data_IF_980275660318
#
_entry.id   IF_980275660318
#
_cell.length_a   1.000
_cell.length_b   1.000
_cell.length_c   1.000
_cell.angle_alpha   90.00
_cell.angle_beta   90.00
_cell.angle_gamma   90.00
#
_symmetry.space_group_name_H-M   'P 1'
#
loop_
_entity.id
_entity.type
_entity.pdbx_description
1 polymer ?
#
# COMPACT_ATOMS: atom_id res chain seq x y z
N UNK A 1 -15.29 11.81 -4.90
CA UNK A 1 -15.79 12.12 -2.71
C UNK A 1 -14.81 12.02 -2.15
N UNK A 2 -13.82 12.96 -2.41
CA UNK A 2 -12.76 13.71 -1.49
C UNK A 2 -12.56 14.96 -2.03
N UNK A 3 -12.84 15.63 -1.14
CA UNK A 3 -12.88 17.18 -1.40
C UNK A 3 -12.25 17.93 -0.64
N UNK A 4 -11.04 17.21 -0.04
CA UNK A 4 -10.52 17.57 1.22
C UNK A 4 -10.99 17.98 2.77
N UNK A 5 -10.79 18.38 3.69
CA UNK A 5 -10.92 18.92 5.00
C UNK A 5 -11.41 20.69 4.94
N UNK A 6 -12.66 20.76 5.85
CA UNK A 6 -13.42 21.57 5.98
C UNK A 6 -12.10 22.56 6.64
N UNK A 7 -11.27 22.99 7.97
CA UNK A 7 -10.41 23.90 8.58
C UNK A 7 -9.46 23.34 8.19
N UNK A 8 -8.70 21.93 8.10
CA UNK A 8 -7.73 21.45 8.20
C UNK A 8 -7.46 20.51 6.31
N UNK A 9 -5.88 20.53 5.85
CA UNK A 9 -6.48 20.06 4.62
C UNK A 9 -7.35 20.42 3.29
N UNK A 10 -7.66 21.62 3.33
CA UNK A 10 -8.41 22.35 2.30
C UNK A 10 -7.13 22.41 1.03
N UNK A 11 -8.72 21.93 0.46
CA UNK A 11 -7.70 20.94 -1.23
C UNK A 11 -6.81 20.39 -1.11
N UNK A 12 -6.62 19.24 -0.45
CA UNK A 12 -5.73 18.36 -0.25
C UNK A 12 -6.39 16.84 0.60
N UNK A 13 -5.92 15.91 -0.40
CA UNK A 13 -6.06 14.53 0.44
C UNK A 13 -6.88 14.19 1.59
N UNK A 14 -7.74 14.11 2.14
CA UNK A 14 -8.24 13.65 3.27
C UNK A 14 -8.65 12.01 3.50
N UNK A 15 -8.27 11.72 2.32
CA UNK A 15 -8.74 10.01 2.66
C UNK A 15 -7.37 9.21 1.79
N UNK A 16 -6.06 9.77 1.60
CA UNK A 16 -4.66 9.23 0.82
C UNK A 16 -3.72 8.42 1.96
N UNK A 17 -3.85 7.26 1.58
CA UNK A 17 -3.09 6.46 2.23
C UNK A 17 -1.83 5.60 1.25
N UNK A 18 -1.01 4.63 1.77
CA UNK A 18 -0.10 4.12 0.74
C UNK A 18 0.50 3.08 1.56
N UNK A 19 0.77 1.38 0.97
CA UNK A 19 1.40 0.87 1.40
C UNK A 19 2.67 0.09 0.24
N UNK A 20 3.91 -0.34 1.37
CA UNK A 20 4.38 -1.15 0.24
C UNK A 20 3.94 -2.30 -0.22
N UNK A 21 4.29 -2.78 -2.03
CA UNK A 21 4.54 -3.62 -2.38
C UNK A 21 5.53 -4.59 -2.20
N UNK A 22 5.58 -5.75 -2.13
CA UNK A 22 6.73 -6.69 -1.59
C UNK A 22 6.79 -7.68 -2.99
N UNK A 23 7.84 -7.37 -3.49
CA UNK A 23 7.86 -8.21 -4.81
C UNK A 23 9.30 -9.38 -4.32
N UNK A 24 9.59 -10.16 -3.66
CA UNK A 24 10.69 -10.66 -3.04
C UNK A 24 10.42 -12.65 -3.25
N UNK A 25 11.36 -12.99 -3.46
CA UNK A 25 12.15 -14.43 -3.19
C UNK A 25 12.52 -14.94 -2.29
N UNK A 26 12.48 -16.17 -1.32
CA UNK A 26 13.12 -16.62 -0.37
C UNK A 26 14.60 -17.26 -1.44
N UNK A 27 15.37 -17.11 -0.51
CA UNK A 27 16.55 -17.88 -0.95
C UNK A 27 16.85 -18.91 -0.03
N UNK A 28 17.97 -20.10 -0.06
CA UNK A 28 17.84 -21.38 0.18
C UNK A 28 18.48 -20.61 2.06
N UNK A 29 19.40 -19.62 2.24
CA UNK A 29 19.76 -19.45 3.36
C UNK A 29 18.47 -18.07 4.42
N UNK A 30 17.67 -18.88 3.97
CA UNK A 30 16.20 -17.38 4.20
C UNK A 30 16.05 -15.75 4.22
N UNK A 31 17.50 -15.36 3.23
CA UNK A 31 17.71 -14.21 2.81
C UNK A 31 16.91 -13.84 1.40
N UNK A 32 15.57 -12.85 1.75
CA UNK A 32 15.33 -12.47 0.49
C UNK A 32 15.27 -11.48 -0.43
N UNK A 33 15.81 -12.00 -1.99
CA UNK A 33 15.72 -11.16 -3.02
C UNK A 33 14.66 -10.40 -2.85
N UNK A 34 14.82 -9.04 -3.08
CA UNK A 34 13.95 -8.14 -3.29
C UNK A 34 14.00 -7.47 -4.67
N UNK A 35 13.09 -7.17 -5.38
CA UNK A 35 12.73 -6.61 -6.32
C UNK A 35 12.16 -5.38 -6.22
N UNK A 36 12.76 -3.72 -6.12
CA UNK A 36 11.48 -2.88 -5.36
C UNK A 36 11.43 -1.62 -6.18
N UNK A 37 12.40 -2.04 -7.54
CA UNK A 37 12.06 -1.04 -8.90
C UNK A 37 10.69 -1.04 -9.88
N UNK A 38 9.27 -0.65 -9.37
CA UNK A 38 8.64 -0.45 -10.14
C UNK A 38 8.58 -0.42 -11.42
N UNK A 39 8.64 -1.11 -12.69
CA UNK A 39 8.43 -0.56 -13.94
C UNK A 39 7.35 -0.16 -14.52
N UNK A 40 6.19 -1.26 -14.34
CA UNK A 40 4.66 -1.35 -14.89
C UNK A 40 3.50 -1.94 -13.85
N UNK A 41 2.53 -1.81 -14.59
CA UNK A 41 1.71 -2.35 -13.59
C UNK A 41 0.25 -2.68 -14.73
N UNK A 42 -0.13 -4.11 -15.02
CA UNK A 42 -1.46 -4.43 -15.25
C UNK A 42 -2.60 -4.88 -14.33
N UNK A 43 -3.54 -4.32 -14.94
CA UNK A 43 -5.24 -4.47 -14.12
C UNK A 43 -6.04 -5.74 -15.09
N UNK A 44 -6.27 -7.15 -14.70
CA UNK A 44 -6.74 -7.91 -15.04
C UNK A 44 -8.04 -7.75 -14.78
N UNK A 45 -8.94 -7.58 -15.19
CA UNK A 45 -10.46 -7.98 -14.46
C UNK A 45 -10.98 -9.23 -14.44
N UNK A 46 -11.55 -9.73 -13.34
CA UNK A 46 -11.98 -10.51 -13.39
C UNK A 46 -13.82 -10.77 -13.34
N UNK A 47 -14.04 -11.61 -13.57
CA UNK A 47 -16.26 -11.79 -13.56
C UNK A 47 -16.32 -10.94 -12.04
N UNK A 48 -15.94 -10.34 -10.90
CA UNK A 48 -15.95 -9.55 -10.26
C UNK A 48 -15.40 -8.39 -10.11
N UNK A 49 -15.51 -7.22 -10.72
CA UNK A 49 -15.23 -6.16 -11.25
C UNK A 49 -14.84 -5.01 -10.23
N UNK A 50 -14.94 -5.79 -8.97
CA UNK A 50 -14.54 -4.89 -7.44
C UNK A 50 -13.11 -5.81 -7.07
N UNK A 51 -12.97 -7.15 -7.51
CA UNK A 51 -11.76 -7.88 -7.51
C UNK A 51 -10.91 -8.49 -8.30
N UNK A 52 -10.31 -7.16 -9.09
CA UNK A 52 -9.20 -6.97 -10.45
C UNK A 52 -8.27 -7.84 -10.04
N UNK A 53 -7.80 -8.80 -10.58
CA UNK A 53 -6.00 -9.48 -10.09
C UNK A 53 -5.08 -8.22 -11.07
N UNK A 54 -4.19 -7.68 -9.60
CA UNK A 54 -2.97 -6.59 -9.85
C UNK A 54 -1.48 -6.87 -10.23
N UNK A 55 -1.41 -7.03 -11.67
CA UNK A 55 0.34 -7.97 -11.93
C UNK A 55 1.48 -6.53 -12.13
N UNK A 56 2.15 -6.62 -11.64
CA UNK A 56 3.10 -5.64 -11.73
C UNK A 56 4.80 -6.17 -12.08
N UNK A 57 5.63 -5.36 -12.90
CA UNK A 57 6.88 -5.98 -13.38
C UNK A 57 7.75 -5.32 -12.12
N UNK A 58 8.46 -5.95 -11.58
CA UNK A 58 9.70 -5.58 -10.89
C UNK A 58 11.25 -5.44 -11.56
N UNK A 59 11.86 -4.61 -10.88
CA UNK A 59 13.65 -4.84 -11.29
C UNK A 59 14.16 -4.94 -9.67
N UNK A 60 14.97 -5.24 -9.68
CA UNK A 60 16.10 -5.17 -8.40
C UNK A 60 16.81 -3.86 -8.86
N UNK A 61 16.92 -2.95 -7.63
CA UNK A 61 17.95 -1.87 -7.34
C UNK A 61 19.05 -1.92 -7.66
N UNK A 62 19.83 -3.01 -7.43
CA UNK A 62 21.46 -2.87 -7.54
C UNK A 62 21.75 -3.10 -9.08
N UNK A 63 23.13 -2.26 -9.08
CA UNK A 63 23.20 -2.17 -10.47
C UNK A 63 24.45 -3.36 -10.86
N UNK A 64 24.72 -4.24 -9.63
CA UNK A 64 25.11 -5.34 -9.84
C UNK A 64 24.34 -6.77 -10.23
N UNK A 65 22.96 -6.51 -9.87
CA UNK A 65 22.87 -7.81 -10.33
C UNK A 65 21.24 -7.18 -11.01
N UNK A 66 21.28 -7.92 -12.31
CA UNK A 66 20.29 -7.20 -12.64
C UNK A 66 19.08 -8.10 -12.81
N UNK A 67 17.93 -8.60 -12.37
CA UNK A 67 16.98 -9.28 -12.58
C UNK A 67 15.74 -8.74 -12.70
N UNK A 68 14.25 -8.97 -12.92
CA UNK A 68 13.17 -8.88 -13.49
C UNK A 68 12.09 -9.70 -12.53
N UNK A 69 11.28 -9.35 -12.08
CA UNK A 69 10.14 -9.94 -11.40
C UNK A 69 9.01 -9.56 -12.05
N UNK A 70 7.92 -10.80 -11.62
CA UNK A 70 6.41 -10.07 -11.92
C UNK A 70 5.36 -10.69 -11.01
N UNK A 71 5.22 -10.08 -10.19
CA UNK A 71 4.65 -9.93 -9.09
C UNK A 71 2.89 -10.03 -9.05
N UNK A 72 1.85 -11.03 -8.91
CA UNK A 72 0.60 -11.05 -8.41
C UNK A 72 0.23 -10.22 -7.29
N UNK A 73 -1.02 -8.99 -7.20
CA UNK A 73 -1.57 -9.09 -6.19
C UNK A 73 -3.36 -8.73 -6.28
N UNK A 74 -3.51 -9.50 -4.92
CA UNK A 74 -5.28 -10.06 -4.91
C UNK A 74 -5.34 -7.98 -4.06
N UNK A 75 -6.94 -7.68 -4.74
CA UNK A 75 -7.63 -6.71 -4.14
C UNK A 75 -8.04 -6.69 -2.73
N UNK A 76 -8.04 -8.03 -2.18
CA UNK A 76 -8.67 -8.52 -1.17
C UNK A 76 -7.42 -8.41 0.14
N UNK A 77 -6.18 -8.63 -0.37
CA UNK A 77 -4.91 -8.34 -0.02
C UNK A 77 -4.62 -7.26 0.59
N UNK A 78 -4.32 -6.13 -0.61
CA UNK A 78 -3.97 -4.91 -0.65
C UNK A 78 -5.28 -3.79 0.21
N UNK A 79 -6.41 -4.74 0.61
CA UNK A 79 -7.65 -3.89 1.32
C UNK A 79 -7.70 -4.31 3.17
N UNK A 80 -6.94 -5.92 3.09
CA UNK A 80 -6.69 -6.33 3.77
C UNK A 80 -5.17 -5.36 5.17
N UNK A 81 -4.32 -4.59 4.27
CA UNK A 81 -3.06 -3.97 4.81
C UNK A 81 -3.74 -2.42 5.12
N UNK A 82 -4.60 -1.91 3.86
CA UNK A 82 -5.03 -0.54 3.81
C UNK A 82 -6.48 -0.69 5.52
N UNK A 83 -7.03 -1.90 5.59
CA UNK A 83 -7.64 -1.77 7.03
C UNK A 83 -6.46 -2.32 8.39
N UNK A 84 -5.52 -2.35 7.55
CA UNK A 84 -3.52 -2.62 9.19
C UNK A 84 -3.98 -1.43 10.25
N UNK A 85 -3.05 -2.14 10.73
CA UNK A 85 -2.45 -0.51 11.42
C UNK A 85 -1.49 0.49 10.92
N UNK A 86 -1.57 1.55 11.18
CA UNK A 86 -0.88 2.66 10.33
C UNK A 86 0.65 2.60 10.89
N UNK A 87 1.43 3.27 9.62
CA UNK A 87 2.83 2.90 10.34
C UNK A 87 3.18 4.64 10.80
N UNK A 88 3.55 4.68 12.22
CA UNK A 88 3.81 5.72 13.20
C UNK A 88 4.96 5.63 13.66
N UNK A 89 5.64 6.96 13.60
CA UNK A 89 6.26 7.77 14.53
C UNK A 89 6.78 9.06 15.58
N UNK A 90 6.69 8.64 16.91
CA UNK A 90 6.70 9.44 17.91
C UNK A 90 7.31 10.87 17.67
N UNK A 91 8.55 10.68 16.96
CA UNK A 91 9.37 11.86 16.30
C UNK A 91 10.31 11.56 15.15
N UNK A 92 11.70 12.25 15.15
CA UNK A 92 11.97 11.89 13.56
C UNK A 92 13.38 10.86 13.78
N UNK A 93 14.06 10.97 15.13
CA UNK A 93 14.69 9.53 15.58
C UNK A 93 14.37 8.24 16.00
N UNK A 94 12.67 7.98 16.02
CA UNK A 94 12.14 7.35 16.33
C UNK A 94 11.85 5.92 15.53
N UNK A 95 12.04 5.06 15.17
CA UNK A 95 11.96 3.44 14.42
C UNK A 95 10.32 3.41 14.01
N UNK A 96 9.76 3.05 12.62
CA UNK A 96 8.60 3.26 12.52
C UNK A 96 7.52 1.64 12.96
N UNK A 97 7.12 2.28 13.99
CA UNK A 97 5.88 1.48 14.19
C UNK A 97 4.81 0.93 14.17
N UNK A 98 3.72 0.20 14.16
CA UNK A 98 2.30 -0.19 13.86
C UNK A 98 1.95 0.62 14.97
N UNK A 99 0.80 1.38 14.79
CA UNK A 99 0.02 2.96 15.56
C UNK A 99 -1.15 2.02 16.71
N UNK A 100 -0.39 2.23 18.03
CA UNK A 100 -1.46 1.27 18.82
C UNK A 100 -2.27 1.70 19.53
N UNK A 101 -2.63 3.49 19.52
CA UNK A 101 -3.55 4.28 19.88
C UNK A 101 -5.17 4.26 19.23
N UNK A 102 -5.77 4.89 20.17
CA UNK A 102 -7.41 4.64 19.50
C UNK A 102 -7.45 5.56 18.21
N UNK A 103 -8.08 4.71 17.46
CA UNK A 103 -8.20 4.86 16.01
C UNK A 103 -9.21 6.16 15.64
N UNK A 104 -8.75 7.21 15.32
CA UNK A 104 -10.00 8.53 15.04
C UNK A 104 -11.48 8.08 14.25
N UNK A 105 -12.67 8.38 14.22
CA UNK A 105 -13.99 7.71 13.69
C UNK A 105 -14.14 9.08 13.14
N UNK A 106 -14.76 8.92 11.30
CA UNK A 106 -14.83 7.92 10.72
C UNK A 106 -12.83 7.70 10.79
N UNK A 107 -12.79 6.03 10.06
CA UNK A 107 -11.67 5.34 10.12
C UNK A 107 -11.04 6.53 9.16
N UNK A 108 -9.50 7.18 8.98
CA UNK A 108 -9.13 7.70 7.64
C UNK A 108 -8.62 6.78 6.87
N UNK A 109 -9.11 7.34 5.43
CA UNK A 109 -9.06 6.42 4.10
C UNK A 109 -10.32 5.68 3.76
N UNK A 110 -11.32 5.76 4.79
CA UNK A 110 -13.04 5.41 4.63
C UNK A 110 -13.26 6.47 3.64
N UNK A 111 -14.49 6.24 2.52
CA UNK A 111 -14.76 6.95 1.85
C UNK A 111 -16.05 7.88 2.38
N UNK A 112 -16.07 8.95 2.88
CA UNK A 112 -17.75 9.93 3.31
C UNK A 112 -18.63 9.02 2.91
N UNK A 113 -19.39 8.27 2.94
CA UNK A 113 -20.57 8.13 2.85
C UNK A 113 -21.52 9.69 3.36
N UNK A 114 -22.48 10.15 2.49
CA UNK A 114 -23.57 10.67 3.13
C UNK A 114 -24.02 9.98 4.28
N UNK A 115 -24.47 10.82 5.31
CA UNK A 115 -25.16 10.32 6.67
C UNK A 115 -26.80 10.50 5.63
N UNK A 116 -27.24 8.83 5.43
CA UNK A 116 -28.55 8.92 5.34
C UNK A 116 -29.43 10.16 6.77
#
# INVERSE_FOLDING_TARGET
NDDGGHCCLVNKWSTFLKARLVCSVPGPDGIETHFDELQDVFIQQTQDTKNPVIYAVFSASGSVFKGSAVCVYSMADIRMVFNGPFAHKEGPNYQWMPYTGKMPYPRPGTVSTPQA
#
